data_IF_148569636388
#
_entry.id   IF_148569636388
#
_cell.length_a   1.000
_cell.length_b   1.000
_cell.length_c   1.000
_cell.angle_alpha   90.00
_cell.angle_beta   90.00
_cell.angle_gamma   90.00
#
_symmetry.space_group_name_H-M   'P 1'
#
loop_
_entity.id
_entity.type
_entity.pdbx_description
1 polymer ?
#
# COMPACT_ATOMS: atom_id res chain seq x y z
N UNK A 1 24.87 23.21 -13.56
CA UNK A 1 24.73 23.69 -12.67
C UNK A 1 24.64 25.27 -12.94
N UNK A 2 23.36 25.86 -13.03
CA UNK A 2 23.16 27.24 -12.55
C UNK A 2 23.11 27.19 -11.80
N UNK A 3 24.20 28.85 -11.01
CA UNK A 3 24.22 28.93 -9.30
C UNK A 3 22.79 29.86 -8.99
N UNK A 4 22.41 29.03 -8.32
CA UNK A 4 20.74 29.80 -7.46
C UNK A 4 21.59 31.24 -7.39
N UNK A 5 20.78 32.38 -8.00
CA UNK A 5 20.36 33.45 -7.35
C UNK A 5 19.78 33.76 -6.12
N UNK A 6 19.51 34.87 -5.58
CA UNK A 6 19.58 35.39 -3.94
C UNK A 6 18.00 35.36 -4.42
N UNK A 7 17.40 35.46 -4.94
CA UNK A 7 15.95 35.76 -5.78
C UNK A 7 15.27 34.46 -5.11
N UNK A 8 15.80 32.88 -5.75
CA UNK A 8 15.38 31.86 -5.65
C UNK A 8 15.53 30.46 -4.53
N UNK A 9 15.71 31.75 -3.36
CA UNK A 9 15.72 31.49 -2.33
C UNK A 9 14.43 31.68 -1.40
N UNK A 10 13.69 32.84 -1.94
CA UNK A 10 12.56 33.51 -1.33
C UNK A 10 11.21 32.47 -1.30
N UNK A 11 10.80 32.39 -0.52
CA UNK A 11 9.21 32.09 -0.56
C UNK A 11 8.54 32.86 -1.23
N UNK A 12 7.27 32.43 -2.56
CA UNK A 12 6.33 33.26 -3.48
C UNK A 12 5.25 33.58 -2.06
N UNK A 13 5.11 34.74 -2.30
CA UNK A 13 4.18 35.56 -1.22
C UNK A 13 2.32 34.98 -1.65
N UNK A 14 1.69 35.20 -1.08
CA UNK A 14 0.30 34.40 -1.01
C UNK A 14 -0.28 34.94 -2.64
N UNK A 15 0.03 36.55 -2.48
CA UNK A 15 -0.84 37.17 -3.71
C UNK A 15 -0.29 36.37 -4.75
N UNK A 16 1.71 36.19 -4.85
CA UNK A 16 1.48 35.68 -5.96
C UNK A 16 0.90 34.28 -6.34
N UNK A 17 0.36 33.21 -5.53
CA UNK A 17 -0.16 32.23 -5.38
C UNK A 17 -1.65 32.65 -6.18
N UNK A 18 -2.13 33.46 -5.33
CA UNK A 18 -3.59 33.78 -5.72
C UNK A 18 -3.68 34.49 -7.54
N UNK A 19 -3.11 35.58 -7.77
CA UNK A 19 -2.71 35.72 -9.39
C UNK A 19 -2.59 34.22 -10.22
N UNK A 20 -1.60 33.48 -9.45
CA UNK A 20 -1.66 32.60 -10.43
C UNK A 20 -2.75 31.31 -10.66
N UNK A 21 -3.18 31.14 -9.65
CA UNK A 21 -4.44 29.97 -9.26
C UNK A 21 -5.53 30.66 -10.15
N UNK A 22 -6.07 32.32 -9.82
CA UNK A 22 -6.89 32.83 -10.58
C UNK A 22 -6.34 32.91 -11.98
N UNK A 23 -5.68 33.03 -12.85
CA UNK A 23 -5.34 32.92 -14.38
C UNK A 23 -5.58 31.71 -14.25
N UNK A 24 -5.13 30.48 -13.88
CA UNK A 24 -5.54 29.08 -14.14
C UNK A 24 -7.00 29.06 -14.13
N UNK A 25 -7.61 29.00 -13.11
CA UNK A 25 -9.23 29.51 -13.13
C UNK A 25 -10.04 29.77 -14.57
N UNK A 26 -9.25 30.94 -14.75
CA UNK A 26 -10.07 31.90 -16.06
C UNK A 26 -9.68 31.02 -17.16
N UNK A 27 -8.69 30.55 -17.72
CA UNK A 27 -8.69 29.84 -18.24
C UNK A 27 -8.98 28.81 -18.70
N UNK A 28 -9.65 27.84 -17.97
CA UNK A 28 -10.15 26.54 -17.63
C UNK A 28 -11.63 27.24 -17.86
N UNK A 29 -12.10 28.36 -17.39
CA UNK A 29 -13.67 28.62 -17.61
C UNK A 29 -13.98 29.20 -18.99
N UNK A 30 -12.59 29.74 -19.78
CA UNK A 30 -12.60 30.27 -21.46
C UNK A 30 -12.85 29.09 -21.79
N UNK A 31 -11.81 28.20 -21.63
CA UNK A 31 -11.88 26.95 -21.96
C UNK A 31 -12.97 26.02 -22.87
N UNK A 32 -14.48 26.22 -21.56
CA UNK A 32 -15.51 25.39 -21.95
C UNK A 32 -15.70 24.05 -21.53
N UNK A 33 -14.55 23.62 -20.93
CA UNK A 33 -14.57 22.19 -20.92
C UNK A 33 -15.93 21.29 -20.91
N UNK A 34 -16.18 20.01 -21.57
CA UNK A 34 -17.51 19.60 -21.31
C UNK A 34 -17.92 18.71 -19.87
N UNK A 35 -18.91 19.15 -19.61
CA UNK A 35 -19.30 17.95 -18.30
C UNK A 35 -18.56 16.72 -18.01
N UNK A 36 -18.73 15.84 -19.03
CA UNK A 36 -17.99 14.65 -19.03
C UNK A 36 -17.08 14.61 -18.55
N UNK A 37 -16.09 15.96 -19.10
CA UNK A 37 -14.48 15.99 -18.54
C UNK A 37 -14.71 15.89 -17.33
N UNK A 38 -15.13 17.00 -16.80
CA UNK A 38 -15.45 17.88 -15.31
C UNK A 38 -15.57 16.59 -14.82
N UNK A 39 -16.78 16.13 -14.82
CA UNK A 39 -17.10 14.98 -13.85
C UNK A 39 -15.81 13.59 -14.00
N UNK A 40 -15.59 13.62 -15.12
CA UNK A 40 -14.10 12.39 -15.21
C UNK A 40 -12.88 12.65 -14.27
N UNK A 41 -12.85 14.04 -14.32
CA UNK A 41 -11.71 14.72 -13.91
C UNK A 41 -12.17 14.65 -11.86
N UNK A 42 -13.12 14.97 -11.64
CA UNK A 42 -13.77 15.28 -10.00
C UNK A 42 -13.61 13.76 -9.54
N UNK A 43 -14.15 12.50 -10.36
CA UNK A 43 -14.13 11.49 -9.99
C UNK A 43 -13.11 10.65 -10.22
N UNK A 44 -12.22 10.65 -10.98
CA UNK A 44 -11.40 9.99 -11.20
C UNK A 44 -9.73 10.78 -10.57
N UNK A 45 -9.09 9.99 -9.57
CA UNK A 45 -8.35 10.72 -8.88
C UNK A 45 -6.51 10.47 -9.75
N UNK A 46 -6.86 9.32 -10.30
CA UNK A 46 -5.45 9.33 -11.03
C UNK A 46 -5.59 10.42 -12.42
N UNK A 47 -6.34 10.07 -12.92
CA UNK A 47 -6.30 11.15 -14.46
C UNK A 47 -6.51 12.62 -13.82
N UNK A 48 -7.01 13.11 -12.65
CA UNK A 48 -6.92 14.00 -11.99
C UNK A 48 -4.75 14.45 -11.49
N UNK A 49 -4.46 13.70 -11.02
CA UNK A 49 -3.42 13.85 -10.64
C UNK A 49 -2.16 13.77 -11.66
N UNK A 50 -2.68 13.07 -12.65
CA UNK A 50 -1.85 13.27 -14.15
C UNK A 50 -1.87 13.94 -14.67
N UNK A 51 -3.23 15.02 -14.71
CA UNK A 51 -3.17 16.43 -15.19
C UNK A 51 -2.38 17.04 -14.56
N UNK A 52 -2.60 17.37 -13.15
CA UNK A 52 -1.91 18.51 -12.68
C UNK A 52 -0.39 18.30 -12.25
N UNK A 53 0.17 17.03 -12.36
CA UNK A 53 1.35 16.84 -12.59
C UNK A 53 1.83 17.36 -13.90
N UNK A 54 1.15 17.08 -15.33
CA UNK A 54 1.42 17.51 -16.41
C UNK A 54 1.46 18.96 -16.59
N UNK A 55 0.41 19.81 -16.07
CA UNK A 55 0.32 21.34 -15.64
C UNK A 55 1.29 21.82 -14.70
N UNK A 56 1.60 21.26 -13.94
CA UNK A 56 3.21 22.01 -13.15
C UNK A 56 4.21 21.98 -13.54
N UNK A 57 4.33 20.66 -14.55
CA UNK A 57 5.71 20.37 -15.00
C UNK A 57 5.73 21.61 -16.06
N UNK A 58 4.67 22.03 -16.99
CA UNK A 58 4.67 22.96 -17.66
C UNK A 58 5.08 24.32 -16.93
N UNK A 59 4.64 24.23 -15.49
CA UNK A 59 5.08 25.87 -14.92
C UNK A 59 6.37 25.62 -14.14
N UNK A 60 7.14 24.89 -15.03
CA UNK A 60 8.70 24.51 -13.89
C UNK A 60 8.70 24.37 -12.48
N UNK A 61 7.03 23.58 -12.32
CA UNK A 61 7.02 23.30 -11.11
C UNK A 61 6.99 21.83 -10.89
N UNK A 62 7.68 20.81 -9.25
CA UNK A 62 7.31 19.72 -8.91
C UNK A 62 6.21 19.05 -8.36
N UNK A 63 4.89 18.34 -9.15
CA UNK A 63 4.31 18.07 -7.89
C UNK A 63 5.26 17.15 -6.99
N UNK A 64 4.99 17.64 -5.81
CA UNK A 64 4.99 16.79 -4.16
C UNK A 64 4.50 15.59 -4.11
N UNK A 65 5.00 14.76 -3.73
CA UNK A 65 4.78 13.40 -3.18
C UNK A 65 3.88 13.13 -2.04
N UNK A 66 3.12 12.91 -1.71
CA UNK A 66 2.63 12.37 -0.32
C UNK A 66 4.22 12.18 0.74
N UNK A 67 4.11 13.06 2.00
CA UNK A 67 5.55 12.30 2.46
C UNK A 67 5.52 10.79 3.09
N UNK A 68 4.31 10.14 3.23
CA UNK A 68 4.15 8.70 3.52
C UNK A 68 4.84 7.66 2.23
N UNK A 69 4.68 8.43 1.02
CA UNK A 69 5.09 7.49 0.07
C UNK A 69 6.42 7.59 -0.48
N UNK A 70 6.85 8.79 -0.06
CA UNK A 70 8.59 9.04 -0.01
C UNK A 70 8.87 8.54 1.37
N UNK A 71 8.57 8.33 2.51
CA UNK A 71 9.12 7.32 3.16
C UNK A 71 9.55 5.98 2.82
N UNK A 72 8.43 5.38 2.13
CA UNK A 72 7.90 4.23 1.49
C UNK A 72 8.53 3.49 0.41
N UNK A 73 9.29 5.19 -0.38
CA UNK A 73 10.38 4.66 -1.48
C UNK A 73 11.87 4.75 -0.82
N UNK A 74 12.22 5.33 0.28
CA UNK A 74 13.21 5.42 1.13
C UNK A 74 13.40 4.06 1.30
N UNK A 75 12.71 3.46 2.56
CA UNK A 75 12.70 2.01 2.76
C UNK A 75 12.60 1.20 1.64
N UNK A 76 12.19 0.94 0.54
CA UNK A 76 12.33 0.05 -0.49
C UNK A 76 13.93 0.56 -1.13
N UNK A 77 14.11 1.55 -1.34
CA UNK A 77 15.62 1.75 -1.92
C UNK A 77 16.67 1.10 -0.83
N UNK A 78 16.28 1.26 0.45
CA UNK A 78 17.03 0.79 1.64
C UNK A 78 16.80 -0.75 1.01
N UNK A 79 16.19 -1.61 0.48
CA UNK A 79 16.56 -2.84 0.75
C UNK A 79 16.83 -3.45 -0.86
N UNK A 80 17.14 -2.43 -1.76
CA UNK A 80 17.72 -2.53 -3.09
C UNK A 80 17.00 -2.62 -4.34
N UNK A 81 15.38 -2.04 -3.25
CA UNK A 81 14.65 -2.31 -4.43
C UNK A 81 13.86 -0.82 -5.03
N UNK A 82 13.87 -0.61 -6.03
CA UNK A 82 13.74 0.71 -6.84
C UNK A 82 12.25 1.01 -7.11
N UNK A 83 11.50 1.57 -6.53
CA UNK A 83 10.00 2.23 -6.43
C UNK A 83 9.67 3.44 -6.78
N UNK A 84 9.41 3.75 -8.21
CA UNK A 84 8.50 4.94 -8.84
C UNK A 84 7.67 5.11 -7.86
N UNK A 85 7.23 6.46 -7.08
CA UNK A 85 6.05 7.02 -6.47
C UNK A 85 5.35 7.81 -7.46
N UNK A 86 5.35 8.77 -8.07
CA UNK A 86 5.06 9.88 -9.01
C UNK A 86 3.71 10.04 -9.06
N UNK A 87 3.38 8.81 -9.86
CA UNK A 87 2.00 8.18 -10.30
C UNK A 87 1.19 7.58 -9.15
N UNK A 88 1.96 7.40 -8.01
CA UNK A 88 1.21 6.62 -7.03
C UNK A 88 0.02 7.64 -5.61
N UNK A 89 -1.09 7.18 -5.39
CA UNK A 89 -2.03 7.25 -4.83
C UNK A 89 -1.70 6.74 -3.49
N UNK A 90 -2.07 7.62 -2.69
CA UNK A 90 -2.03 7.34 -1.06
C UNK A 90 -4.00 7.10 -1.31
N UNK A 91 -4.14 5.98 -0.35
CA UNK A 91 -5.62 5.60 -0.55
C UNK A 91 -6.47 6.24 0.12
N UNK A 92 -7.86 6.04 -0.02
CA UNK A 92 -8.43 6.90 1.19
C UNK A 92 -8.67 5.91 2.22
N UNK A 93 -8.20 6.43 3.32
CA UNK A 93 -8.11 5.95 4.75
C UNK A 93 -8.87 5.48 5.52
N UNK A 94 -9.76 5.32 6.49
CA UNK A 94 -10.65 5.49 7.55
C UNK A 94 -9.38 5.70 8.56
N UNK A 95 -9.98 6.99 9.65
CA UNK A 95 -9.40 7.74 10.78
C UNK A 95 -8.34 6.60 11.69
N UNK A 96 -8.86 5.08 11.72
CA UNK A 96 -7.50 4.02 12.19
C UNK A 96 -6.80 3.65 11.25
N UNK A 97 -6.65 3.26 10.09
CA UNK A 97 -5.79 3.18 9.12
C UNK A 97 -4.43 3.92 9.26
N UNK A 98 -3.98 3.56 9.96
CA UNK A 98 -2.57 4.44 10.37
C UNK A 98 -1.49 4.20 9.46
N UNK A 99 -1.32 2.98 9.16
CA UNK A 99 -0.49 2.45 8.02
C UNK A 99 -0.37 2.26 6.70
N UNK A 100 0.80 2.75 5.81
CA UNK A 100 0.69 2.94 4.61
C UNK A 100 2.05 2.30 3.92
N UNK A 101 1.65 1.22 3.02
CA UNK A 101 2.89 0.41 2.28
C UNK A 101 2.54 1.01 1.02
N UNK A 102 3.89 0.84 0.09
CA UNK A 102 3.95 0.47 -1.28
C UNK A 102 4.34 -0.87 -1.67
N UNK A 103 3.32 -1.67 -1.84
CA UNK A 103 3.63 -2.95 -2.94
C UNK A 103 4.16 -3.20 -4.32
N UNK A 104 5.62 -3.05 -4.20
CA UNK A 104 6.32 -3.19 -5.85
C UNK A 104 5.62 -4.21 -6.87
N UNK A 105 4.79 -3.37 -7.71
CA UNK A 105 4.55 -4.86 -8.67
C UNK A 105 5.98 -5.81 -9.39
N UNK A 106 7.59 -5.64 -9.04
CA UNK A 106 8.36 -5.96 -9.47
C UNK A 106 8.90 -7.75 -8.26
N UNK A 107 8.14 -7.40 -7.55
CA UNK A 107 8.19 -8.19 -6.84
C UNK A 107 7.09 -9.56 -7.00
N UNK A 108 7.29 -10.96 -6.73
CA UNK A 108 6.43 -11.89 -6.30
C UNK A 108 6.40 -11.87 -4.85
N UNK A 109 5.60 -13.10 -4.53
CA UNK A 109 5.50 -13.36 -3.39
C UNK A 109 6.34 -14.08 -2.84
N UNK A 110 7.20 -14.88 -3.34
CA UNK A 110 8.09 -16.15 -3.53
C UNK A 110 9.77 -14.95 -2.86
N UNK A 111 9.80 -14.02 -4.02
CA UNK A 111 10.72 -12.57 -3.39
C UNK A 111 10.92 -12.00 -2.21
N UNK A 112 9.29 -11.66 -2.32
CA UNK A 112 9.35 -10.67 -0.67
C UNK A 112 9.38 -11.92 0.28
N UNK A 113 8.99 -13.07 0.42
CA UNK A 113 9.24 -14.30 1.80
C UNK A 113 10.78 -14.51 1.34
N UNK A 114 11.28 -14.66 0.31
CA UNK A 114 13.11 -14.62 0.26
C UNK A 114 13.68 -13.38 1.15
N UNK A 115 13.23 -12.17 0.64
CA UNK A 115 13.73 -11.06 1.63
C UNK A 115 13.21 -10.68 2.82
N UNK A 116 12.58 -11.40 3.45
CA UNK A 116 11.71 -11.78 4.51
C UNK A 116 12.59 -12.11 5.16
N UNK A 117 13.17 -13.60 5.15
CA UNK A 117 13.97 -14.33 5.14
C UNK A 117 15.88 -14.06 5.36
N UNK A 118 16.24 -12.85 4.43
CA UNK A 118 17.62 -12.72 4.63
C UNK A 118 17.32 -11.39 5.49
N UNK A 119 16.63 -11.40 6.65
CA UNK A 119 16.14 -9.93 7.59
C UNK A 119 15.55 -10.40 9.17
N UNK A 120 15.57 -11.96 9.38
CA UNK A 120 14.70 -12.57 10.16
C UNK A 120 14.56 -14.16 10.04
N UNK A 121 14.38 -15.08 10.75
CA UNK A 121 14.46 -16.48 10.39
C UNK A 121 12.72 -16.52 9.91
N UNK A 122 12.32 -17.22 8.66
CA UNK A 122 11.70 -17.04 8.11
C UNK A 122 10.86 -19.23 7.86
N UNK A 123 10.08 -19.51 7.49
CA UNK A 123 9.04 -20.76 7.23
C UNK A 123 8.34 -20.46 6.70
N UNK A 124 8.04 -21.65 5.54
CA UNK A 124 6.85 -21.54 4.55
C UNK A 124 6.31 -23.14 4.61
N UNK A 125 5.20 -23.20 4.52
CA UNK A 125 4.84 -24.54 4.60
C UNK A 125 4.29 -25.14 2.93
N UNK A 126 4.63 -24.27 2.09
CA UNK A 126 4.11 -24.30 0.87
C UNK A 126 5.67 -23.96 -0.29
N UNK A 127 6.42 -24.66 -0.80
CA UNK A 127 7.47 -24.60 -1.93
C UNK A 127 7.08 -23.24 -2.70
N UNK A 128 6.50 -22.43 -3.22
CA UNK A 128 6.05 -21.68 -4.04
C UNK A 128 5.28 -20.85 -3.77
N UNK A 129 5.03 -19.80 -2.99
CA UNK A 129 3.93 -18.96 -3.17
C UNK A 129 3.37 -18.11 -4.00
N UNK A 130 3.97 -18.40 -5.15
CA UNK A 130 3.32 -17.28 -6.20
C UNK A 130 2.70 -18.29 -6.91
N UNK A 131 2.15 -19.58 -6.68
CA UNK A 131 1.17 -20.38 -7.14
C UNK A 131 -0.42 -20.48 -6.01
N UNK A 132 -0.31 -19.48 -5.33
CA UNK A 132 -1.28 -19.08 -4.80
C UNK A 132 -2.56 -18.72 -5.98
N UNK A 133 -3.54 -18.60 -5.62
CA UNK A 133 -4.77 -17.84 -6.68
C UNK A 133 -5.35 -16.60 -5.61
N UNK A 134 -5.29 -15.72 -6.57
CA UNK A 134 -5.32 -14.60 -5.74
C UNK A 134 -7.33 -14.17 -6.01
N UNK A 135 -8.08 -13.85 -4.83
CA UNK A 135 -9.29 -14.64 -4.94
C UNK A 135 -10.23 -12.73 -4.85
N UNK A 136 -9.05 -12.16 -4.15
CA UNK A 136 -9.34 -10.14 -4.42
C UNK A 136 -8.77 -9.68 -5.45
N UNK A 137 -9.55 -9.06 -6.47
CA UNK A 137 -8.66 -8.22 -7.52
C UNK A 137 -7.87 -6.72 -6.66
N UNK A 138 -6.50 -6.51 -7.32
CA UNK A 138 -5.47 -5.95 -7.05
C UNK A 138 -4.86 -5.13 -8.61
N UNK A 139 -4.46 -3.97 -7.99
CA UNK A 139 -3.78 -3.17 -9.40
C UNK A 139 -2.86 -4.05 -9.58
N UNK A 140 -2.46 -4.29 -11.22
CA UNK A 140 -1.22 -4.77 -11.66
C UNK A 140 -0.21 -4.14 -11.84
N UNK A 141 0.24 -2.89 -11.44
CA UNK A 141 1.30 -2.12 -11.22
C UNK A 141 1.33 -1.72 -9.46
N UNK A 142 2.58 -1.53 -9.52
CA UNK A 142 2.60 -0.97 -8.24
C UNK A 142 1.83 -0.39 -7.49
N UNK A 143 1.49 -0.07 -6.58
CA UNK A 143 0.23 0.73 -5.91
C UNK A 143 0.71 0.78 -4.59
N UNK A 144 -0.16 1.50 -3.26
CA UNK A 144 -0.03 1.76 -2.06
C UNK A 144 -1.30 1.39 -1.40
N UNK A 145 -1.23 0.72 -0.13
CA UNK A 145 -2.15 0.21 0.39
C UNK A 145 -2.16 0.53 1.91
N UNK A 146 -3.22 1.12 2.21
CA UNK A 146 -3.87 1.49 4.04
C UNK A 146 -4.08 0.45 4.39
N UNK A 147 -3.57 0.57 5.68
CA UNK A 147 -3.94 -0.51 6.76
C UNK A 147 -4.18 -0.27 8.05
N UNK A 148 -4.22 -0.70 8.97
CA UNK A 148 -4.80 -0.67 10.69
C UNK A 148 -3.25 -0.51 11.03
N UNK A 149 -3.05 -0.27 11.94
CA UNK A 149 -1.29 0.11 12.49
C UNK A 149 -1.76 -1.04 13.67
N UNK A 150 -1.24 -2.37 14.34
CA UNK A 150 -1.61 -2.60 15.71
C UNK A 150 -0.32 -4.47 15.36
N UNK A 151 -0.11 -4.44 16.32
CA UNK A 151 0.95 -5.73 16.50
C UNK A 151 0.16 -7.13 15.97
N UNK A 152 -1.21 -7.47 16.13
CA UNK A 152 -2.25 -8.74 15.99
C UNK A 152 -2.55 -8.32 14.78
N UNK A 153 -3.55 -9.43 14.15
CA UNK A 153 -4.69 -9.25 13.87
C UNK A 153 -5.78 -8.28 13.85
N UNK A 154 -6.52 -7.41 12.88
CA UNK A 154 -7.43 -6.25 13.19
C UNK A 154 -8.72 -7.08 14.34
N UNK A 155 -8.91 -6.47 15.02
CA UNK A 155 -9.31 -6.50 16.79
C UNK A 155 -11.29 -6.69 16.22
N UNK A 156 -11.82 -5.98 15.64
CA UNK A 156 -12.78 -6.31 15.25
C UNK A 156 -13.13 -7.68 14.01
N UNK A 157 -12.13 -8.20 13.41
CA UNK A 157 -12.27 -9.13 12.45
C UNK A 157 -11.24 -10.07 12.89
N UNK A 158 -11.10 -10.41 14.34
CA UNK A 158 -11.08 -11.47 15.24
C UNK A 158 -12.13 -12.54 15.06
N UNK A 159 -11.40 -14.26 14.88
CA UNK A 159 -12.57 -14.71 14.69
C UNK A 159 -13.63 -15.07 13.57
N UNK A 160 -13.00 -13.98 12.67
CA UNK A 160 -13.74 -14.36 11.27
C UNK A 160 -12.87 -15.43 10.03
N UNK A 161 -13.10 -16.56 10.07
CA UNK A 161 -12.67 -16.98 8.57
C UNK A 161 -12.77 -16.42 7.65
N UNK A 162 -11.84 -16.73 6.51
CA UNK A 162 -11.46 -16.63 5.02
C UNK A 162 -13.27 -16.45 4.71
N UNK A 163 -14.04 -18.00 4.47
CA UNK A 163 -15.17 -17.39 4.21
C UNK A 163 -16.20 -16.28 4.70
N UNK A 164 -15.68 -16.63 5.87
CA UNK A 164 -16.98 -15.34 6.41
C UNK A 164 -16.34 -13.71 5.85
N UNK A 165 -15.47 -13.72 5.82
CA UNK A 165 -14.78 -12.39 5.81
C UNK A 165 -15.18 -12.01 4.12
N UNK A 166 -14.85 -13.06 3.17
CA UNK A 166 -15.26 -13.07 1.61
C UNK A 166 -16.60 -12.81 1.61
N UNK A 167 -17.32 -13.69 2.18
CA UNK A 167 -19.05 -13.21 2.52
C UNK A 167 -19.67 -12.00 2.87
N UNK A 168 -19.02 -11.65 3.88
CA UNK A 168 -19.20 -9.77 3.98
C UNK A 168 -18.78 -9.05 3.58
N UNK A 169 -17.87 -9.51 2.31
CA UNK A 169 -17.11 -8.35 1.28
C UNK A 169 -16.27 -7.82 1.63
N UNK A 170 -15.84 -8.21 2.91
CA UNK A 170 -14.14 -7.80 3.28
C UNK A 170 -12.85 -7.87 2.34
N UNK A 171 -12.98 -6.04 2.03
CA UNK A 171 -11.52 -6.67 1.11
C UNK A 171 -10.04 -6.53 2.50
N UNK A 172 -9.56 -7.62 2.29
CA UNK A 172 -8.40 -7.57 3.53
C UNK A 172 -7.11 -8.00 2.84
N UNK A 173 -5.97 -7.89 3.64
CA UNK A 173 -4.27 -8.44 2.83
C UNK A 173 -4.78 -9.52 2.16
N UNK A 174 -3.95 -9.57 1.22
CA UNK A 174 -3.22 -10.38 0.33
C UNK A 174 -1.98 -11.24 1.07
N UNK A 175 -1.79 -12.24 0.14
CA UNK A 175 0.00 -12.40 0.90
C UNK A 175 1.40 -11.90 0.55
N UNK A 176 1.23 -10.68 -0.39
CA UNK A 176 2.04 -9.88 -0.59
C UNK A 176 2.15 -8.86 0.18
N UNK A 177 0.87 -8.34 0.62
CA UNK A 177 0.72 -7.11 1.55
C UNK A 177 0.95 -7.51 2.71
N UNK A 178 0.55 -8.43 3.28
CA UNK A 178 0.91 -9.21 4.70
C UNK A 178 2.51 -9.55 4.62
N UNK A 179 3.29 -9.99 4.03
CA UNK A 179 4.74 -9.90 4.22
C UNK A 179 5.41 -8.69 3.86
N UNK A 180 4.73 -7.51 3.09
CA UNK A 180 5.44 -6.62 3.17
C UNK A 180 5.14 -5.60 4.72
N UNK A 181 3.90 -5.84 5.50
CA UNK A 181 3.67 -5.32 6.01
C UNK A 181 4.46 -6.17 7.45
N UNK A 182 4.75 -7.47 7.22
CA UNK A 182 5.81 -7.79 8.32
C UNK A 182 7.36 -7.36 7.92
N UNK A 183 7.84 -7.29 7.43
CA UNK A 183 9.09 -6.96 7.22
C UNK A 183 9.31 -5.23 7.34
N UNK A 184 8.22 -4.38 6.75
CA UNK A 184 8.44 -3.07 7.04
C UNK A 184 8.35 -2.93 8.80
N UNK A 185 7.80 -3.70 9.34
CA UNK A 185 7.41 -3.97 10.91
C UNK A 185 8.87 -4.18 11.90
N UNK A 186 9.64 -5.46 11.28
CA UNK A 186 10.67 -5.99 11.80
C UNK A 186 12.17 -4.84 11.34
N UNK A 187 11.72 -4.09 10.28
CA UNK A 187 13.02 -2.89 9.84
C UNK A 187 12.80 -1.44 10.54
N UNK A 188 11.59 -1.65 11.13
CA UNK A 188 11.28 -0.53 11.78
C UNK A 188 11.67 -0.47 13.72
N UNK A 189 11.36 -1.86 13.85
CA UNK A 189 10.87 -2.19 15.64
C UNK A 189 11.89 -3.38 15.77
N UNK A 190 12.80 -3.82 15.32
CA UNK A 190 13.01 -5.55 15.59
C UNK A 190 12.44 -6.50 16.13
N UNK A 191 11.06 -6.34 15.92
CA UNK A 191 10.11 -7.22 16.39
C UNK A 191 8.93 -7.62 15.63
N UNK A 192 8.17 -8.60 15.49
CA UNK A 192 7.21 -9.27 14.58
C UNK A 192 6.14 -8.73 14.82
N UNK A 193 5.10 -8.82 13.74
CA UNK A 193 3.59 -8.57 13.65
C UNK A 193 2.92 -10.04 14.09
N UNK A 194 1.69 -10.21 14.95
CA UNK A 194 0.83 -11.64 14.84
C UNK A 194 1.51 -12.36 15.80
N UNK A 195 2.24 -11.44 16.78
CA UNK A 195 2.90 -12.69 18.25
C UNK A 195 1.68 -13.73 18.86
N UNK A 196 0.36 -13.48 18.85
CA UNK A 196 -0.82 -13.91 19.34
C UNK A 196 -1.30 -14.81 18.43
N UNK A 197 -1.63 -14.43 17.47
CA UNK A 197 -2.14 -14.95 16.12
C UNK A 197 -2.21 -15.15 14.97
N UNK A 198 -2.86 -15.11 13.96
CA UNK A 198 -2.47 -15.26 12.80
C UNK A 198 -3.01 -14.30 11.69
N UNK A 199 -2.58 -13.48 10.84
CA UNK A 199 -3.68 -12.81 9.69
C UNK A 199 -3.29 -14.21 8.72
N UNK A 200 -4.92 -13.96 8.29
CA UNK A 200 -5.46 -14.54 7.46
C UNK A 200 -5.50 -13.95 5.89
N UNK A 201 -5.09 -14.29 4.83
CA UNK A 201 -4.70 -13.79 3.59
C UNK A 201 -5.90 -13.74 2.77
N UNK A 202 -5.83 -13.09 1.71
CA UNK A 202 -7.23 -13.31 0.41
C UNK A 202 -6.86 -13.83 -0.75
N UNK A 203 -6.23 -14.95 -0.57
CA UNK A 203 -5.52 -16.67 -1.68
C UNK A 203 -5.44 -16.85 -1.08
N UNK A 204 -5.81 -17.87 -1.89
CA UNK A 204 -5.85 -19.61 -1.57
C UNK A 204 -4.61 -20.05 -2.20
N UNK A 205 -3.82 -21.17 -1.39
CA UNK A 205 -2.93 -21.97 -1.77
C UNK A 205 -3.42 -23.04 -2.88
N UNK A 206 -3.14 -23.53 -3.39
CA UNK A 206 -2.96 -24.94 -4.44
C UNK A 206 -4.11 -26.07 -4.32
N UNK A 207 -3.80 -26.23 -2.47
CA UNK A 207 -5.28 -27.05 -1.99
C UNK A 207 -6.44 -26.69 -1.14
N UNK A 208 -6.87 -24.92 -2.16
CA UNK A 208 -7.42 -24.53 -1.52
C UNK A 208 -7.74 -24.13 -0.46
N UNK A 209 -6.86 -24.48 0.82
CA UNK A 209 -6.87 -23.54 2.07
C UNK A 209 -6.46 -21.86 1.87
N UNK A 210 -7.10 -21.26 2.85
CA UNK A 210 -6.56 -19.49 2.82
C UNK A 210 -5.12 -19.49 3.02
N UNK A 211 -3.82 -18.85 2.67
CA UNK A 211 -2.68 -18.43 3.26
C UNK A 211 -3.28 -17.58 4.24
N UNK A 212 -2.29 -17.87 5.32
CA UNK A 212 -2.07 -17.17 6.81
C UNK A 212 -0.28 -16.67 6.57
N UNK A 213 -0.46 -15.83 7.46
CA UNK A 213 0.96 -15.59 8.02
C UNK A 213 1.33 -15.58 9.48
N UNK A 214 2.12 -15.69 10.32
CA UNK A 214 2.22 -15.02 11.58
C UNK A 214 3.68 -15.49 12.43
N UNK A 215 3.79 -14.88 13.62
CA UNK A 215 5.22 -15.14 14.12
C UNK A 215 4.71 -16.36 15.15
N UNK A 216 5.98 -17.32 14.65
CA UNK A 216 5.29 -18.97 15.78
C UNK A 216 6.70 -18.60 16.72
N UNK A 217 6.22 -18.19 17.93
CA UNK A 217 6.69 -18.46 19.41
C UNK A 217 7.88 -19.56 19.70
N UNK A 218 7.67 -20.77 19.38
CA UNK A 218 8.19 -21.95 19.86
C UNK A 218 9.59 -22.06 18.92
N UNK A 219 9.13 -21.98 17.53
CA UNK A 219 10.50 -22.08 16.90
C UNK A 219 11.12 -20.92 16.33
N UNK A 220 10.22 -19.40 16.74
CA UNK A 220 11.37 -18.69 16.51
C UNK A 220 11.39 -17.89 15.30
N UNK A 221 10.52 -18.56 14.36
CA UNK A 221 10.49 -18.47 12.98
C UNK A 221 9.24 -17.13 12.47
N UNK A 222 9.36 -16.36 11.18
CA UNK A 222 8.08 -15.88 10.74
C UNK A 222 7.50 -17.00 9.81
N UNK A 223 6.34 -17.65 9.99
CA UNK A 223 5.74 -18.68 9.19
C UNK A 223 4.90 -17.92 8.52
N UNK A 224 4.69 -18.95 6.93
CA UNK A 224 3.86 -18.73 5.87
C UNK A 224 3.25 -19.89 5.92
N UNK A 225 1.72 -19.98 6.54
CA UNK A 225 0.97 -21.88 6.36
C UNK A 225 -0.12 -21.63 5.33
N UNK A 226 -0.72 -22.72 5.33
CA UNK A 226 -2.54 -23.21 5.41
C UNK A 226 -3.10 -22.99 6.38
N UNK A 227 -4.61 -22.05 6.19
CA UNK A 227 -5.14 -22.29 7.02
C UNK A 227 -6.64 -22.58 6.52
N UNK A 228 -7.38 -23.53 7.16
CA UNK A 228 -8.73 -23.88 7.08
C UNK A 228 -10.01 -22.77 6.33
N UNK A 229 -10.36 -22.80 5.06
CA UNK A 229 -11.68 -21.45 5.13
C UNK A 229 -12.02 -21.31 5.89
N UNK A 230 -12.78 -22.52 6.42
CA UNK A 230 -13.60 -22.40 7.56
C UNK A 230 -13.28 -21.81 8.82
N UNK A 231 -11.82 -22.53 9.07
CA UNK A 231 -11.18 -22.23 10.44
C UNK A 231 -11.58 -20.73 10.73
N UNK A 232 -11.80 -20.16 12.11
CA UNK A 232 -11.44 -19.44 12.68
C UNK A 232 -10.65 -19.58 14.45
N UNK A 233 -9.69 -18.59 14.56
CA UNK A 233 -9.18 -18.72 15.82
C UNK A 233 -9.84 -17.67 16.42
N UNK A 234 -9.89 -17.45 17.89
CA UNK A 234 -10.32 -16.57 18.55
C UNK A 234 -9.08 -14.95 18.35
N UNK A 235 -7.74 -15.30 18.63
CA UNK A 235 -7.04 -14.54 17.95
C UNK A 235 -6.35 -14.09 17.04
N UNK A 236 -6.98 -14.99 15.58
CA UNK A 236 -6.65 -15.07 14.24
C UNK A 236 -7.97 -14.38 13.62
N UNK A 237 -7.49 -13.82 12.26
CA UNK A 237 -8.42 -13.14 11.42
C UNK A 237 -7.83 -12.17 10.21
N UNK A 238 -8.49 -11.62 9.49
CA UNK A 238 -8.10 -10.60 8.47
C UNK A 238 -7.66 -9.45 8.87
N UNK A 239 -6.37 -8.92 8.33
CA UNK A 239 -6.36 -7.35 8.73
C UNK A 239 -6.61 -6.60 7.01
N UNK A 240 -8.00 -5.65 7.50
CA UNK A 240 -8.29 -4.99 6.39
C UNK A 240 -7.64 -4.21 5.59
N UNK A 241 -7.95 -3.79 3.96
CA UNK A 241 -6.90 -2.94 3.60
C UNK A 241 -7.96 -2.27 2.90
N UNK A 242 -7.14 -1.34 2.28
CA UNK A 242 -7.83 -0.27 1.37
C UNK A 242 -6.73 0.04 -0.03
N UNK A 243 -6.78 -0.14 -0.67
CA UNK A 243 -5.65 0.62 -1.95
C UNK A 243 -6.05 1.34 -3.11
N UNK A 244 -5.70 2.17 -3.89
CA UNK A 244 -5.52 3.18 -4.92
C UNK A 244 -5.20 2.82 -6.12
#
# INVERSE_FOLDING_TARGET
>A
MAKATGTDLKPATLEQYAILTGEIALAVAKAQPSFALMQRLATNKTAKRRALATALKALEMELIPDPRLTAEQQFWVKLGVAVEIDDLMVPECPADFTEIAIIPASLTNEQLFVLCAKHFPSWKYYDDLDKCTAQQARPTNTYAVGYRGGVEPDLEHRNKSYDVATKEGLIFMNPKERLVAELRYFVRTGRHLDEKGWTITSSLASGGCALCAGWYPSSGTFDVDGYGRSCAGSADGPRQAVFA
#
